data_IF_824337445431
#
_entry.id   IF_824337445431
#
_cell.length_a   1.000
_cell.length_b   1.000
_cell.length_c   1.000
_cell.angle_alpha   90.00
_cell.angle_beta   90.00
_cell.angle_gamma   90.00
#
_symmetry.space_group_name_H-M   'P 1'
#
loop_
_entity.id
_entity.type
_entity.pdbx_description
1 polymer ?
#
# COMPACT_ATOMS: atom_id res chain seq x y z
N UNK A 1 -4.68 -1.56 18.17
CA UNK A 1 -4.18 -2.03 16.56
C UNK A 1 -5.12 -2.09 15.61
N UNK A 2 -4.99 -2.01 14.55
CA UNK A 2 -5.96 -1.52 13.38
C UNK A 2 -5.76 -2.69 12.31
N UNK A 3 -6.46 -3.03 11.59
CA UNK A 3 -6.40 -3.93 10.04
C UNK A 3 -7.28 -3.62 9.14
N UNK A 4 -6.42 -4.06 8.28
CA UNK A 4 -7.77 -3.85 6.71
C UNK A 4 -6.63 -4.94 5.64
N UNK A 5 -8.10 -5.45 4.70
CA UNK A 5 -7.32 -6.12 4.03
C UNK A 5 -7.91 -6.07 2.89
N UNK A 6 -7.01 -5.36 1.99
CA UNK A 6 -7.41 -5.02 0.70
C UNK A 6 -7.39 -6.07 -0.64
N UNK A 7 -8.49 -6.02 -1.69
CA UNK A 7 -8.39 -6.88 -2.95
C UNK A 7 -7.37 -5.94 -3.59
N UNK A 8 -5.92 -6.63 -4.08
CA UNK A 8 -4.99 -6.20 -5.31
C UNK A 8 -5.35 -6.55 -6.10
N UNK A 9 -6.06 -6.77 -6.95
CA UNK A 9 -6.89 -7.41 -8.11
C UNK A 9 -6.43 -8.85 -8.80
N UNK A 10 -7.33 -9.72 -9.42
CA UNK A 10 -6.51 -10.59 -10.02
C UNK A 10 -6.14 -11.30 -11.05
N UNK A 11 -6.49 -9.89 -12.04
CA UNK A 11 -5.57 -9.70 -13.57
C UNK A 11 -4.83 -8.80 -13.72
N UNK A 12 -4.30 -8.19 -12.96
CA UNK A 12 -3.42 -7.66 -13.04
C UNK A 12 -2.55 -6.79 -11.74
N UNK A 13 -2.26 -8.35 -10.65
CA UNK A 13 -1.81 -7.65 -8.85
C UNK A 13 -1.32 -6.57 -9.02
N UNK A 14 -1.82 -5.48 -8.18
CA UNK A 14 -1.04 -4.42 -7.34
C UNK A 14 -0.29 -5.45 -6.50
N UNK A 15 1.24 -5.22 -6.82
CA UNK A 15 2.51 -5.63 -5.97
C UNK A 15 3.14 -5.08 -4.74
N UNK A 16 3.17 -5.41 -3.82
CA UNK A 16 4.15 -4.76 -2.95
C UNK A 16 5.27 -4.21 -3.13
N UNK A 17 6.01 -3.01 -3.23
CA UNK A 17 6.99 -2.94 -4.29
C UNK A 17 8.45 -3.75 -2.90
N UNK A 18 9.17 -3.88 -4.49
CA UNK A 18 10.23 -4.32 -3.83
C UNK A 18 11.23 -3.38 -3.29
N UNK A 19 11.33 -3.45 -2.01
CA UNK A 19 12.08 -2.42 -1.45
C UNK A 19 13.13 -3.38 -0.53
N UNK A 20 14.41 -2.92 -0.49
CA UNK A 20 15.51 -3.59 0.55
C UNK A 20 15.03 -3.89 2.18
N UNK A 21 13.96 -2.72 2.59
CA UNK A 21 13.29 -2.76 4.07
C UNK A 21 12.11 -3.86 4.10
N UNK A 22 12.11 -4.83 3.50
CA UNK A 22 10.91 -5.57 2.98
C UNK A 22 11.19 -7.05 4.71
N UNK A 23 10.36 -6.58 5.41
CA UNK A 23 11.06 -7.58 6.19
C UNK A 23 10.35 -8.77 6.34
N UNK A 24 10.08 -10.11 7.24
CA UNK A 24 9.50 -11.05 7.14
C UNK A 24 8.65 -11.32 8.47
N UNK A 25 7.53 -12.12 8.66
CA UNK A 25 6.21 -11.96 9.56
C UNK A 25 7.54 -12.04 11.12
N UNK A 26 8.63 -12.62 11.31
CA UNK A 26 8.88 -12.51 12.60
C UNK A 26 9.74 -11.44 12.91
N UNK A 27 9.28 -10.14 12.13
CA UNK A 27 10.00 -9.07 12.30
C UNK A 27 8.70 -7.85 13.07
N UNK A 28 6.99 -8.70 12.96
CA UNK A 28 5.61 -8.32 12.98
C UNK A 28 5.35 -8.36 14.70
N UNK A 29 4.75 -7.58 15.11
CA UNK A 29 3.51 -7.64 16.43
C UNK A 29 3.06 -9.24 15.81
N UNK A 30 3.28 -9.73 17.08
CA UNK A 30 2.10 -11.64 16.73
C UNK A 30 1.15 -11.74 16.11
N UNK A 31 0.55 -10.43 16.47
CA UNK A 31 -1.38 -10.78 16.60
C UNK A 31 -1.17 -10.07 14.75
N UNK A 32 -0.22 -9.84 14.14
CA UNK A 32 -0.31 -8.90 12.67
C UNK A 32 0.22 -10.54 11.92
N UNK A 33 1.39 -10.94 12.31
CA UNK A 33 1.83 -12.22 12.01
C UNK A 33 0.64 -13.27 12.25
N UNK A 34 -0.11 -13.46 13.16
CA UNK A 34 -0.89 -14.69 13.17
C UNK A 34 -2.10 -14.07 11.56
N UNK A 35 -2.18 -13.11 11.65
CA UNK A 35 -3.66 -12.62 10.26
C UNK A 35 -2.96 -12.57 9.40
N UNK A 36 -1.40 -12.18 8.92
CA UNK A 36 -0.94 -12.30 7.50
C UNK A 36 -1.02 -14.09 7.02
N UNK A 37 -0.99 -14.51 8.28
CA UNK A 37 -1.30 -16.33 7.57
C UNK A 37 -2.33 -16.82 7.32
N UNK A 38 -3.76 -16.21 7.44
CA UNK A 38 -4.71 -15.89 7.15
C UNK A 38 -5.49 -15.50 6.12
N UNK A 39 -4.39 -14.36 5.63
CA UNK A 39 -4.79 -13.52 4.62
C UNK A 39 -4.84 -13.99 2.91
N UNK A 40 -5.80 -14.34 2.06
CA UNK A 40 -5.65 -14.63 0.82
C UNK A 40 -4.20 -14.53 -0.09
N UNK A 41 -3.60 -15.43 -0.43
CA UNK A 41 -2.66 -14.97 -1.46
C UNK A 41 -3.32 -13.53 -2.19
N UNK A 42 -2.28 -12.57 -2.92
CA UNK A 42 -2.63 -11.60 -3.59
C UNK A 42 -3.25 -10.47 -2.96
N UNK A 43 -3.79 -10.64 -1.74
CA UNK A 43 -4.50 -9.21 -1.01
C UNK A 43 -2.90 -8.68 -0.03
N UNK A 44 -3.13 -7.57 -0.06
CA UNK A 44 -2.69 -6.28 0.81
C UNK A 44 -3.58 -6.64 2.38
N UNK A 45 -2.40 -6.99 3.33
CA UNK A 45 -2.96 -6.44 4.87
C UNK A 45 -2.56 -5.05 5.16
N UNK A 46 -3.44 -4.04 5.43
CA UNK A 46 -2.64 -2.56 5.94
C UNK A 46 -2.79 -2.75 7.20
N UNK A 47 -1.99 -2.66 8.22
CA UNK A 47 -2.39 -2.00 9.56
C UNK A 47 -1.66 -1.55 10.09
N UNK A 48 -2.11 -0.64 11.69
CA UNK A 48 -1.95 0.33 12.20
C UNK A 48 -1.73 -0.11 13.65
N UNK A 49 -0.19 0.08 14.14
CA UNK A 49 -0.45 0.12 15.46
C UNK A 49 0.40 0.79 16.29
N UNK A 50 -1.02 1.75 16.81
CA UNK A 50 -0.34 3.37 17.27
C UNK A 50 0.50 3.55 18.44
N UNK A 51 -0.17 2.32 19.22
CA UNK A 51 0.65 1.88 20.70
C UNK A 51 2.19 1.94 20.45
N UNK A 52 2.63 1.52 19.21
CA UNK A 52 4.21 1.39 19.15
C UNK A 52 4.39 2.38 17.85
N UNK A 53 3.51 3.12 17.89
CA UNK A 53 4.13 4.04 16.80
C UNK A 53 4.62 3.32 15.43
N UNK A 54 3.76 2.27 15.20
CA UNK A 54 4.31 1.55 13.88
C UNK A 54 2.84 1.63 12.90
N UNK A 55 3.17 1.22 11.42
CA UNK A 55 1.99 1.45 10.42
C UNK A 55 2.95 0.05 9.03
N UNK A 56 1.80 -0.78 8.75
CA UNK A 56 2.46 -1.71 8.14
C UNK A 56 1.53 -1.86 6.71
N UNK A 57 2.04 -2.63 6.20
CA UNK A 57 1.72 -3.34 4.45
C UNK A 57 2.41 -4.59 4.14
N UNK A 58 1.84 -5.74 4.23
CA UNK A 58 1.83 -7.35 4.26
C UNK A 58 1.04 -7.80 2.96
N UNK A 59 1.93 -8.58 2.10
CA UNK A 59 1.29 -8.96 1.00
C UNK A 59 2.05 -10.40 0.95
N UNK A 60 2.06 -11.36 0.50
CA UNK A 60 2.42 -12.51 0.17
C UNK A 60 3.54 -13.52 0.83
N UNK A 61 3.32 -12.70 2.57
CA UNK A 61 4.63 -13.34 3.69
C UNK A 61 5.84 -12.38 3.59
N UNK A 62 5.53 -11.39 2.60
CA UNK A 62 6.56 -9.81 3.02
C UNK A 62 5.61 -8.93 3.82
N UNK A 63 6.28 -8.03 4.37
CA UNK A 63 6.07 -6.49 5.36
C UNK A 63 7.17 -5.46 4.68
N UNK A 64 6.25 -4.10 4.03
CA UNK A 64 7.04 -3.09 4.81
C UNK A 64 6.44 -2.70 6.25
N UNK A 65 7.60 -2.19 6.87
CA UNK A 65 7.34 -1.81 8.28
C UNK A 65 7.86 -0.05 7.87
N UNK A 66 6.52 0.87 8.61
CA UNK A 66 6.58 1.62 8.74
C UNK A 66 6.91 2.66 10.13
N UNK A 67 8.23 3.10 10.92
CA UNK A 67 8.50 3.36 12.00
C UNK A 67 7.96 4.83 11.93
N UNK A 68 7.04 5.42 12.89
CA UNK A 68 6.59 6.86 12.70
C UNK A 68 5.18 7.10 12.13
N UNK A 69 4.98 8.27 12.23
CA UNK A 69 3.97 8.49 11.88
C UNK A 69 4.01 8.53 10.32
N UNK A 70 2.79 8.36 9.86
CA UNK A 70 2.47 8.45 8.66
C UNK A 70 1.58 9.92 8.43
N UNK A 71 2.75 10.87 7.52
CA UNK A 71 1.91 12.23 7.46
C UNK A 71 1.36 12.38 6.40
N UNK A 72 1.57 11.68 5.30
CA UNK A 72 0.71 11.85 3.99
C UNK A 72 0.79 10.20 3.22
N UNK A 73 -0.61 10.01 2.91
CA UNK A 73 -0.45 8.80 1.53
C UNK A 73 -1.22 9.45 0.50
N UNK A 74 -1.26 8.76 -0.60
CA UNK A 74 -2.26 8.56 -1.94
C UNK A 74 -2.13 7.75 -2.81
N UNK A 75 -2.95 7.85 -3.69
CA UNK A 75 -2.80 6.52 -4.94
C UNK A 75 -2.77 7.86 -6.02
N UNK A 76 -1.72 7.43 -6.62
CA UNK A 76 -0.73 7.55 -7.87
C UNK A 76 -1.43 6.76 -8.95
N UNK A 77 -1.48 7.72 -10.14
CA UNK A 77 -1.54 7.03 -11.08
C UNK A 77 -0.77 7.41 -12.72
N UNK A 78 -0.53 7.12 -13.20
CA UNK A 78 0.06 7.24 -14.49
C UNK A 78 -0.37 6.67 -16.20
N UNK A 79 -1.04 7.26 -17.27
CA UNK A 79 -1.93 6.85 -17.79
C UNK A 79 -0.68 6.91 -19.37
N UNK A 80 -0.36 6.41 -19.68
CA UNK A 80 0.81 6.68 -20.75
C UNK A 80 0.49 6.64 -22.34
N UNK A 81 0.71 7.56 -22.97
CA UNK A 81 -0.17 7.53 -24.52
C UNK A 81 1.31 6.40 -25.35
N UNK A 82 2.13 6.24 -24.97
CA UNK A 82 3.51 4.88 -25.33
C UNK A 82 4.22 4.36 -24.06
N UNK A 83 4.52 3.22 -24.11
CA UNK A 83 4.66 2.66 -22.75
C UNK A 83 4.18 1.47 -21.86
N UNK A 84 4.47 1.65 -20.84
CA UNK A 84 3.66 0.81 -19.92
C UNK A 84 3.21 2.13 -18.83
N UNK A 85 2.16 2.59 -18.51
CA UNK A 85 1.38 2.97 -17.27
C UNK A 85 1.85 2.55 -15.79
N UNK A 86 1.44 3.20 -15.07
CA UNK A 86 1.32 2.66 -13.73
C UNK A 86 -0.19 3.02 -12.14
N UNK A 87 -0.40 2.27 -11.91
CA UNK A 87 -0.81 2.00 -10.36
C UNK A 87 -0.06 2.10 -9.03
N UNK A 88 -0.63 3.07 -8.02
CA UNK A 88 0.67 3.24 -6.73
C UNK A 88 -0.61 3.57 -5.56
N UNK A 89 -0.03 3.13 -4.58
CA UNK A 89 -0.38 3.60 -3.25
C UNK A 89 1.01 4.07 -2.88
N UNK A 90 1.02 5.12 -2.05
CA UNK A 90 2.00 5.96 -1.78
C UNK A 90 1.89 6.10 -0.57
N UNK A 91 2.88 6.34 0.37
CA UNK A 91 3.06 7.24 1.76
C UNK A 91 4.10 8.00 2.11
N UNK A 92 4.08 8.96 2.72
CA UNK A 92 5.14 9.84 3.29
C UNK A 92 5.46 9.79 4.85
N UNK A 93 6.21 9.89 4.91
CA UNK A 93 7.18 9.67 6.73
C UNK A 93 7.94 10.72 7.07
N UNK A 94 7.97 11.22 8.21
CA UNK A 94 9.24 12.39 8.58
C UNK A 94 10.22 12.11 8.17
N UNK A 95 10.97 10.61 7.92
CA UNK A 95 12.05 10.28 7.62
C UNK A 95 12.25 9.69 6.14
N UNK A 96 11.00 9.63 5.22
CA UNK A 96 11.10 9.55 4.29
C UNK A 96 10.14 10.44 3.41
N UNK A 97 10.99 10.62 2.18
CA UNK A 97 10.28 12.16 0.96
C UNK A 97 9.33 11.35 0.56
N UNK A 98 8.97 10.14 0.00
CA UNK A 98 7.69 9.14 -0.22
C UNK A 98 8.06 7.59 -0.79
N UNK A 99 7.15 6.81 -0.38
CA UNK A 99 7.57 5.59 -0.30
C UNK A 99 6.42 5.20 -1.00
N UNK A 100 6.65 4.13 -2.18
CA UNK A 100 5.78 3.46 -2.99
C UNK A 100 5.41 2.05 -2.43
N UNK A 101 4.68 1.84 -1.70
CA UNK A 101 4.01 0.83 -0.76
C UNK A 101 3.53 -0.41 -2.20
N UNK A 102 2.50 -0.10 -2.56
CA UNK A 102 2.06 -1.04 -3.96
C UNK A 102 1.86 -0.67 -4.80
N UNK A 103 2.50 -1.46 -5.95
CA UNK A 103 2.41 -0.65 -6.84
C UNK A 103 2.12 -1.73 -8.56
N UNK A 104 1.53 -0.97 -9.22
CA UNK A 104 1.73 -2.42 -10.75
C UNK A 104 3.09 -1.60 -11.88
N UNK A 105 3.31 -2.80 -12.45
CA UNK A 105 4.25 -2.36 -13.83
C UNK A 105 3.72 -1.77 -14.95
N UNK A 106 2.38 -1.65 -14.67
CA UNK A 106 1.08 -1.85 -15.69
C UNK A 106 -0.05 -0.87 -15.56
N UNK A 107 -0.28 0.25 -16.19
CA UNK A 107 -1.03 1.29 -15.70
C UNK A 107 -3.01 -0.06 -15.91
N UNK A 108 -3.72 0.11 -15.04
CA UNK A 108 -5.24 -1.15 -15.20
C UNK A 108 -5.92 -0.18 -14.31
N UNK A 109 -7.22 0.23 -14.91
CA UNK A 109 -8.46 0.73 -14.67
C UNK A 109 -9.09 -0.17 -13.32
N UNK A 110 -9.10 -1.55 -13.33
CA UNK A 110 -9.46 -1.79 -12.22
C UNK A 110 -8.56 -2.18 -11.25
N UNK A 111 -7.43 -1.96 -11.09
CA UNK A 111 -6.48 -1.67 -10.00
C UNK A 111 -6.78 -0.24 -9.39
N UNK A 112 -6.86 0.94 -10.29
CA UNK A 112 -6.70 2.10 -10.10
C UNK A 112 -8.48 2.36 -9.25
N UNK A 113 -9.47 1.84 -9.70
CA UNK A 113 -11.14 1.65 -8.80
C UNK A 113 -10.72 0.92 -7.88
N UNK A 114 -10.20 -0.23 -7.50
CA UNK A 114 -9.90 -0.94 -6.45
C UNK A 114 -9.33 -0.86 -5.11
N UNK A 115 -8.23 0.74 -5.65
CA UNK A 115 -7.74 1.37 -4.68
C UNK A 115 -8.81 2.76 -3.97
N UNK A 116 -9.02 2.91 -5.20
CA UNK A 116 -10.22 3.91 -4.77
C UNK A 116 -11.07 3.86 -4.12
N UNK A 117 -11.71 2.60 -4.21
CA UNK A 117 -13.33 2.10 -3.54
C UNK A 117 -12.65 2.10 -2.37
N UNK A 118 -11.24 1.61 -1.92
CA UNK A 118 -10.59 1.18 -0.42
C UNK A 118 -10.44 2.80 0.36
N UNK A 119 -10.46 3.98 -0.16
CA UNK A 119 -9.66 5.09 -0.23
C UNK A 119 -9.86 5.83 1.31
N UNK A 120 -11.55 5.63 1.89
CA UNK A 120 -11.93 5.88 2.99
C UNK A 120 -10.74 5.08 4.10
N UNK A 121 -11.67 3.62 3.98
CA UNK A 121 -10.94 2.98 5.21
C UNK A 121 -9.44 3.12 5.12
N UNK A 122 -8.25 3.27 3.67
CA UNK A 122 -7.18 3.16 4.09
C UNK A 122 -7.20 4.62 4.86
N UNK A 123 -7.49 5.85 4.71
CA UNK A 123 -7.22 6.88 5.23
C UNK A 123 -7.89 6.86 6.78
N UNK A 124 -8.73 6.49 7.33
CA UNK A 124 -9.05 6.10 8.11
C UNK A 124 -7.92 4.90 9.43
N UNK A 125 -7.36 4.28 8.39
CA UNK A 125 -6.49 3.25 8.89
C UNK A 125 -5.01 4.08 9.16
N UNK A 126 -4.43 4.93 8.40
CA UNK A 126 -3.56 5.36 7.86
C UNK A 126 -3.50 6.85 9.28
N UNK A 127 -4.51 7.34 9.47
CA UNK A 127 -4.87 8.57 10.69
C UNK A 127 -4.63 9.80 9.35
N UNK A 128 -4.54 9.73 7.98
CA UNK A 128 -4.51 10.79 7.32
C UNK A 128 -5.55 10.61 5.68
N UNK A 129 -5.96 12.12 5.54
CA UNK A 129 -6.51 11.94 4.26
C UNK A 129 -5.95 10.81 3.02
N UNK A 130 -6.38 10.45 2.01
CA UNK A 130 -5.83 9.70 0.53
C UNK A 130 -5.75 10.77 -1.01
N UNK A 131 -4.32 11.36 -0.75
CA UNK A 131 -4.65 12.34 -1.71
C UNK A 131 -5.37 11.36 -3.04
N UNK A 132 -5.47 11.22 -4.31
CA UNK A 132 -5.72 10.94 -5.49
C UNK A 132 -4.79 11.85 -6.66
N UNK A 133 -4.03 11.19 -7.05
CA UNK A 133 -2.84 11.94 -8.08
C UNK A 133 -2.91 11.37 -9.40
N UNK A 134 -3.53 12.22 -10.40
CA UNK A 134 -2.89 11.67 -12.07
C UNK A 134 -1.80 12.53 -12.20
N UNK A 135 -0.71 11.48 -12.62
CA UNK A 135 0.72 11.99 -12.90
C UNK A 135 1.32 11.85 -14.12
N UNK A 136 -0.22 11.51 -14.85
CA UNK A 136 -0.44 11.70 -16.49
C UNK A 136 0.14 13.04 -16.87
N UNK A 137 1.05 13.32 -18.12
CA UNK A 137 1.14 14.58 -18.12
C UNK A 137 0.74 14.63 -19.75
N UNK A 138 0.01 14.75 -20.75
CA UNK A 138 -0.53 15.05 -22.23
C UNK A 138 0.60 16.10 -22.78
N UNK A 139 1.77 15.66 -23.42
CA UNK A 139 2.52 16.22 -24.37
C UNK A 139 3.61 15.80 -24.67
#
# INVERSE_FOLDING_TARGET
MNTLTLATSLHGPLRLHHSPHLVGPEHLPAVVAAQIANVPRGRLLAWSAPEIGSTGFSQDGRSLVLTGPVLSAGIGSMKRAKGSGFVTLYVRTDEARMIDVLGSDTFQQAALDGLLAQRDALGELLGCALSVEDWGFDC
#
